data_IF_630798327544
#
_entry.id   IF_630798327544
#
_cell.length_a   1.000
_cell.length_b   1.000
_cell.length_c   1.000
_cell.angle_alpha   90.00
_cell.angle_beta   90.00
_cell.angle_gamma   90.00
#
_symmetry.space_group_name_H-M   'P 1'
#
loop_
_entity.id
_entity.type
_entity.pdbx_description
1 polymer ?
#
# COMPACT_ATOMS: atom_id res chain seq x y z
N UNK A 1 -11.07 -4.02 -42.65
CA UNK A 1 -12.56 -4.05 -41.68
C UNK A 1 -11.92 -4.29 -40.13
N UNK A 2 -10.78 -3.18 -39.83
CA UNK A 2 -10.58 -3.04 -38.28
C UNK A 2 -11.08 -3.14 -37.24
N UNK A 3 -10.64 -4.65 -36.56
CA UNK A 3 -11.66 -5.07 -35.58
C UNK A 3 -11.02 -3.91 -34.63
N UNK A 4 -11.98 -3.67 -33.41
CA UNK A 4 -11.71 -2.95 -32.38
C UNK A 4 -11.10 -3.99 -31.34
N UNK A 5 -9.66 -3.65 -31.17
CA UNK A 5 -9.17 -4.38 -29.59
C UNK A 5 -9.85 -4.86 -28.62
N UNK A 6 -9.93 -6.16 -27.93
CA UNK A 6 -10.74 -6.42 -26.84
C UNK A 6 -10.42 -5.73 -26.09
N UNK A 7 -11.22 -5.09 -24.92
CA UNK A 7 -10.86 -4.44 -24.40
C UNK A 7 -9.85 -4.59 -23.55
N UNK A 8 -9.32 -6.24 -22.51
CA UNK A 8 -8.24 -6.69 -22.36
C UNK A 8 -7.00 -6.38 -23.38
N UNK A 9 -6.94 -6.39 -24.30
CA UNK A 9 -5.87 -6.15 -25.31
C UNK A 9 -5.43 -4.25 -25.40
N UNK A 10 -6.57 -3.74 -25.25
CA UNK A 10 -6.36 -2.03 -25.81
C UNK A 10 -5.71 -1.66 -23.75
N UNK A 11 -6.38 -2.36 -22.51
CA UNK A 11 -5.45 -2.06 -21.63
C UNK A 11 -4.13 -2.26 -21.49
N UNK A 12 -3.74 -3.51 -22.03
CA UNK A 12 -1.97 -3.76 -21.95
C UNK A 12 -1.39 -3.39 -23.10
N UNK A 13 -2.07 -2.69 -24.33
CA UNK A 13 -1.54 -1.70 -25.08
C UNK A 13 -0.91 -0.44 -24.41
N UNK A 14 -1.92 0.35 -23.87
CA UNK A 14 -2.43 1.24 -23.31
C UNK A 14 -1.14 1.58 -21.93
N UNK A 15 -1.12 0.40 -21.03
CA UNK A 15 -0.47 0.06 -20.23
C UNK A 15 1.13 0.21 -20.46
N UNK A 16 1.62 -1.13 -21.95
CA UNK A 16 2.72 -0.91 -22.23
C UNK A 16 2.96 0.53 -22.68
N UNK A 17 2.40 1.30 -23.56
CA UNK A 17 2.89 2.86 -23.86
C UNK A 17 3.30 3.21 -22.63
N UNK A 18 2.26 3.52 -22.04
CA UNK A 18 2.25 4.24 -20.33
C UNK A 18 3.78 4.43 -19.75
N UNK A 19 4.17 2.68 -19.70
CA UNK A 19 5.91 2.44 -18.94
C UNK A 19 6.93 2.80 -20.21
N UNK A 20 7.13 2.58 -21.08
CA UNK A 20 7.98 2.96 -21.82
C UNK A 20 8.40 4.47 -22.07
N UNK A 21 6.99 5.23 -22.14
CA UNK A 21 6.97 6.66 -22.16
C UNK A 21 7.64 7.36 -20.69
N UNK A 22 9.22 7.20 -20.82
CA UNK A 22 9.44 8.32 -19.52
C UNK A 22 9.04 9.24 -19.41
N UNK A 23 8.82 10.42 -20.19
CA UNK A 23 8.09 11.69 -20.08
C UNK A 23 6.73 11.54 -20.15
N UNK A 24 6.33 10.58 -19.96
CA UNK A 24 4.59 10.57 -20.04
C UNK A 24 3.68 11.11 -21.29
N UNK A 25 3.28 10.48 -21.55
CA UNK A 25 2.00 10.76 -23.14
C UNK A 25 0.86 11.59 -22.86
N UNK A 26 0.65 12.61 -23.80
CA UNK A 26 -0.59 13.79 -23.53
C UNK A 26 -1.76 12.73 -23.83
N UNK A 27 -2.83 13.15 -23.57
CA UNK A 27 -4.46 12.75 -23.99
C UNK A 27 -4.34 12.26 -25.69
N UNK A 28 -4.15 13.12 -26.44
CA UNK A 28 -4.08 13.53 -27.66
C UNK A 28 -3.14 12.01 -28.26
N UNK A 29 -1.90 12.44 -28.00
CA UNK A 29 -0.78 10.81 -28.36
C UNK A 29 -0.89 9.61 -28.23
N UNK A 30 -2.27 9.33 -26.67
CA UNK A 30 -2.50 8.49 -26.35
C UNK A 30 -4.23 7.85 -27.65
N UNK A 31 -4.39 9.04 -28.00
CA UNK A 31 -5.59 8.99 -29.18
C UNK A 31 -5.14 8.58 -30.39
N UNK A 32 -4.01 9.28 -31.06
CA UNK A 32 -3.25 9.35 -32.22
C UNK A 32 -2.65 7.41 -32.56
N UNK A 33 -2.07 7.08 -30.68
CA UNK A 33 -1.37 5.67 -31.05
C UNK A 33 -2.29 4.58 -31.69
N UNK A 34 -2.27 3.93 -32.43
CA UNK A 34 -3.05 2.84 -33.44
C UNK A 34 -3.28 1.65 -32.67
N UNK A 35 -2.33 1.81 -31.59
CA UNK A 35 -2.60 -0.04 -31.21
C UNK A 35 -2.94 -0.04 -30.12
N UNK A 36 -3.70 1.73 -29.45
CA UNK A 36 -4.63 1.20 -28.38
C UNK A 36 -6.08 1.28 -29.31
N UNK A 37 -6.68 0.99 -30.13
CA UNK A 37 -7.42 1.23 -31.50
C UNK A 37 -8.27 2.31 -30.34
N UNK A 38 -8.04 3.43 -30.45
CA UNK A 38 -9.22 4.30 -29.88
C UNK A 38 -9.24 5.02 -31.27
N UNK A 39 -11.22 4.88 -31.47
CA UNK A 39 -11.11 6.08 -32.69
C UNK A 39 -12.33 6.75 -32.45
N UNK A 40 -12.53 7.09 -30.93
CA UNK A 40 -12.88 8.69 -30.73
C UNK A 40 -11.87 9.76 -30.63
N UNK A 41 -12.51 10.75 -30.78
CA UNK A 41 -11.52 11.93 -31.01
C UNK A 41 -12.41 13.05 -30.00
N UNK A 42 -11.59 13.76 -28.91
CA UNK A 42 -11.94 15.18 -28.24
C UNK A 42 -12.49 14.15 -26.59
N UNK A 43 -13.93 14.82 -26.43
CA UNK A 43 -14.21 14.33 -25.59
C UNK A 43 -15.03 12.54 -25.31
N UNK A 44 -15.20 12.11 -26.03
CA UNK A 44 -14.97 10.87 -26.39
C UNK A 44 -13.96 10.04 -26.06
N UNK A 45 -12.82 10.29 -26.38
CA UNK A 45 -11.58 9.76 -26.42
C UNK A 45 -11.29 9.99 -24.79
N UNK A 46 -11.18 11.39 -24.33
CA UNK A 46 -10.88 11.42 -22.68
C UNK A 46 -12.64 10.46 -21.93
N UNK A 47 -13.58 10.32 -22.32
CA UNK A 47 -14.03 9.71 -21.11
C UNK A 47 -13.97 7.91 -21.45
N UNK A 48 -13.12 7.41 -22.90
CA UNK A 48 -12.49 6.12 -22.88
C UNK A 48 -11.50 5.82 -22.39
N UNK A 49 -10.66 7.09 -22.17
CA UNK A 49 -9.01 6.78 -21.56
C UNK A 49 -9.72 6.95 -20.06
N UNK A 50 -10.54 7.46 -19.42
CA UNK A 50 -10.87 8.04 -17.94
C UNK A 50 -11.80 6.07 -17.17
N UNK A 51 -12.49 5.76 -17.91
CA UNK A 51 -12.52 4.19 -18.51
C UNK A 51 -11.87 3.27 -18.05
N UNK A 52 -10.83 3.61 -19.04
CA UNK A 52 -9.87 2.28 -18.99
C UNK A 52 -8.82 2.75 -17.80
N UNK A 53 -8.45 3.95 -17.49
CA UNK A 53 -7.82 4.28 -16.01
C UNK A 53 -8.34 3.66 -14.89
N UNK A 54 -9.62 3.96 -14.91
CA UNK A 54 -10.40 3.63 -13.56
C UNK A 54 -10.32 1.42 -13.71
N UNK A 55 -10.20 1.17 -14.84
CA UNK A 55 -9.96 -0.13 -14.81
C UNK A 55 -8.15 -0.88 -14.50
N UNK A 56 -7.38 0.20 -15.43
CA UNK A 56 -5.98 -0.19 -14.19
C UNK A 56 -5.46 0.45 -13.20
N UNK A 57 -6.49 0.76 -12.60
CA UNK A 57 -6.32 1.45 -11.12
C UNK A 57 -7.02 0.15 -10.30
N UNK A 58 -8.07 -0.39 -10.73
CA UNK A 58 -8.92 -1.95 -10.52
C UNK A 58 -7.75 -2.55 -9.73
N UNK A 59 -6.86 -2.98 -10.84
CA UNK A 59 -6.18 -4.18 -10.85
C UNK A 59 -4.37 -3.82 -10.01
N UNK A 60 -4.38 -2.29 -9.19
CA UNK A 60 -3.58 -1.88 -9.03
C UNK A 60 -2.43 -0.79 -9.34
N UNK A 61 -2.58 -0.49 -10.52
CA UNK A 61 -1.60 -0.08 -11.43
C UNK A 61 -1.90 1.45 -11.17
N UNK A 62 -1.58 2.44 -10.50
CA UNK A 62 -1.49 3.95 -10.97
C UNK A 62 -0.57 4.36 -11.87
N UNK A 63 -1.61 5.46 -12.44
CA UNK A 63 -0.93 6.28 -13.78
C UNK A 63 -1.08 7.76 -13.11
N UNK A 64 -0.02 8.19 -12.88
CA UNK A 64 0.34 9.41 -12.39
C UNK A 64 -0.01 10.24 -13.59
N UNK A 65 -0.48 11.83 -13.06
CA UNK A 65 -0.61 12.51 -14.06
C UNK A 65 0.21 13.94 -13.47
N UNK A 66 0.82 13.87 -14.91
CA UNK A 66 1.89 15.42 -14.37
C UNK A 66 1.39 16.54 -15.38
N UNK A 67 1.91 17.92 -14.92
CA UNK A 67 1.32 19.36 -15.65
C UNK A 67 2.62 19.89 -16.96
N UNK A 68 2.77 19.40 -18.25
CA UNK A 68 3.57 19.93 -18.20
C UNK A 68 3.10 21.70 -19.29
N UNK A 69 2.95 22.20 -19.11
CA UNK A 69 2.47 23.77 -19.24
C UNK A 69 0.95 23.63 -19.20
N UNK A 70 0.54 24.35 -20.41
CA UNK A 70 -0.99 23.32 -20.68
C UNK A 70 -1.45 22.23 -20.46
N UNK A 71 -0.36 21.66 -20.51
CA UNK A 71 -0.86 19.81 -20.98
C UNK A 71 -1.13 18.92 -20.12
N UNK A 72 -2.00 18.24 -19.75
CA UNK A 72 -1.72 16.91 -18.83
C UNK A 72 -0.91 15.50 -19.60
N UNK A 73 0.15 15.28 -18.93
CA UNK A 73 0.74 13.92 -19.49
C UNK A 73 0.26 13.13 -18.71
N UNK A 74 0.46 11.84 -19.38
CA UNK A 74 0.03 10.62 -18.15
C UNK A 74 1.16 9.95 -18.42
N UNK A 75 1.48 8.94 -17.19
CA UNK A 75 2.29 8.14 -16.87
C UNK A 75 2.43 7.11 -16.18
N UNK A 76 3.38 5.78 -16.53
CA UNK A 76 3.22 4.60 -15.45
C UNK A 76 4.66 4.95 -14.95
N UNK A 77 4.94 4.63 -13.47
CA UNK A 77 6.34 4.83 -13.09
C UNK A 77 6.84 2.91 -13.17
N UNK A 78 7.68 3.13 -13.68
CA UNK A 78 8.23 1.52 -14.21
C UNK A 78 8.55 0.76 -12.78
N UNK A 79 8.89 1.33 -11.59
CA UNK A 79 8.89 0.77 -10.37
C UNK A 79 7.49 0.75 -9.66
N UNK A 80 6.66 1.38 -10.22
CA UNK A 80 5.18 0.79 -9.85
C UNK A 80 4.81 -0.77 -10.65
N UNK A 81 5.12 -1.19 -11.74
CA UNK A 81 5.16 -2.38 -12.52
C UNK A 81 6.48 -3.40 -12.00
N UNK A 82 7.60 -2.76 -12.54
CA UNK A 82 8.45 -3.95 -12.51
C UNK A 82 8.64 -4.33 -10.91
N UNK A 83 8.89 -5.40 -10.45
CA UNK A 83 9.62 -5.59 -9.06
C UNK A 83 10.87 -5.29 -9.86
N UNK A 84 12.51 -4.07 -8.86
CA UNK A 84 13.45 -4.69 -9.01
C UNK A 84 13.92 -5.93 -8.96
N UNK A 85 14.72 -6.67 -9.63
CA UNK A 85 15.41 -7.86 -9.93
C UNK A 85 16.00 -8.11 -8.28
N UNK A 86 15.33 -9.43 -7.60
CA UNK A 86 15.93 -9.51 -6.48
C UNK A 86 17.21 -10.35 -6.35
N UNK A 87 17.84 -10.76 -7.23
CA UNK A 87 18.97 -11.13 -7.08
C UNK A 87 18.63 -12.74 -6.69
N UNK A 88 17.79 -13.37 -6.34
CA UNK A 88 17.57 -14.93 -5.21
C UNK A 88 17.57 -15.59 -6.36
N UNK A 89 18.56 -16.84 -6.03
CA UNK A 89 18.66 -17.58 -6.20
C UNK A 89 18.23 -18.79 -6.55
N UNK A 90 17.94 -20.06 -7.11
CA UNK A 90 17.07 -21.09 -6.91
C UNK A 90 16.68 -21.51 -6.06
N UNK A 91 17.28 -21.53 -4.64
CA UNK A 91 17.05 -22.19 -3.05
C UNK A 91 16.23 -21.42 -2.52
N UNK A 92 16.67 -19.69 -2.99
CA UNK A 92 15.72 -18.57 -2.47
C UNK A 92 14.59 -18.54 -3.03
N UNK A 93 14.00 -18.71 -4.03
CA UNK A 93 13.03 -18.80 -4.77
C UNK A 93 12.34 -19.86 -4.29
N UNK A 94 12.61 -21.55 -4.06
CA UNK A 94 11.88 -22.49 -3.32
C UNK A 94 11.56 -21.88 -2.13
N UNK A 95 12.25 -21.28 -1.49
CA UNK A 95 12.07 -20.84 -0.16
C UNK A 95 11.42 -20.33 0.20
N UNK A 96 11.43 -19.14 -0.72
CA UNK A 96 9.96 -17.88 -0.74
C UNK A 96 8.86 -18.75 -1.72
N UNK A 97 8.81 -19.39 -2.30
CA UNK A 97 7.22 -20.11 -2.57
C UNK A 97 6.87 -20.94 -1.26
N UNK A 98 7.51 -21.57 -1.09
CA UNK A 98 7.23 -22.20 0.28
C UNK A 98 6.74 -21.61 1.43
N UNK A 99 7.50 -20.66 1.64
CA UNK A 99 6.88 -19.12 2.62
C UNK A 99 5.65 -18.44 2.39
N UNK A 100 5.26 -18.38 1.48
CA UNK A 100 4.37 -18.21 1.07
C UNK A 100 2.93 -18.55 0.81
N UNK A 101 3.51 -19.85 0.30
CA UNK A 101 2.52 -20.94 0.83
C UNK A 101 1.83 -21.66 2.22
N UNK A 102 3.02 -21.61 2.76
CA UNK A 102 2.57 -21.79 4.02
C UNK A 102 1.91 -20.57 4.91
N UNK A 103 1.70 -19.38 4.44
CA UNK A 103 1.31 -18.04 4.75
C UNK A 103 0.01 -17.38 4.55
N UNK A 104 -1.14 -17.86 4.87
CA UNK A 104 -2.61 -17.30 4.21
C UNK A 104 -2.14 -16.04 4.24
N UNK A 105 -1.73 -15.00 3.44
CA UNK A 105 -1.81 -13.67 3.36
C UNK A 105 -2.80 -13.36 2.32
N UNK A 106 -4.39 -13.64 2.59
CA UNK A 106 -5.55 -13.29 1.76
C UNK A 106 -5.41 -13.37 0.50
N UNK A 107 -5.20 -14.43 0.07
CA UNK A 107 -5.26 -15.60 -1.50
C UNK A 107 -4.67 -14.66 -2.51
N UNK A 108 -5.68 -13.15 -2.71
CA UNK A 108 -5.09 -12.12 -4.21
C UNK A 108 -3.73 -11.38 -3.85
N UNK A 109 -3.41 -11.49 -2.91
CA UNK A 109 -2.40 -10.13 -2.43
C UNK A 109 -0.74 -11.14 -2.51
N UNK A 110 -1.13 -12.47 -1.96
CA UNK A 110 0.11 -13.53 -1.98
C UNK A 110 0.22 -14.12 -3.56
N UNK A 111 -0.68 -14.12 -3.86
CA UNK A 111 -0.42 -14.85 -5.45
C UNK A 111 0.29 -13.46 -6.27
N UNK A 112 -0.48 -12.24 -5.81
CA UNK A 112 0.30 -10.86 -6.97
C UNK A 112 1.66 -10.88 -6.60
N UNK A 113 2.17 -11.24 -5.43
CA UNK A 113 3.39 -10.92 -4.87
C UNK A 113 4.49 -11.92 -5.44
N UNK A 114 3.91 -13.31 -6.05
CA UNK A 114 4.85 -14.51 -6.33
C UNK A 114 4.36 -14.22 -8.10
N UNK A 115 3.53 -13.79 -8.83
CA UNK A 115 3.15 -13.47 -10.12
C UNK A 115 4.64 -12.25 -10.52
N UNK A 116 4.92 -10.96 -9.82
CA UNK A 116 5.65 -10.35 -9.90
C UNK A 116 7.26 -10.57 -9.74
N UNK A 117 7.54 -11.68 -9.27
CA UNK A 117 8.61 -12.21 -9.67
C UNK A 117 8.97 -13.60 -10.73
N UNK A 118 7.34 -13.80 -11.22
CA UNK A 118 7.68 -14.82 -12.44
C UNK A 118 7.29 -16.21 -11.52
N UNK A 119 7.10 -16.42 -10.17
CA UNK A 119 6.43 -17.36 -9.64
C UNK A 119 5.04 -17.77 -9.17
N UNK A 120 4.72 -19.18 -8.85
CA UNK A 120 3.32 -19.31 -8.53
C UNK A 120 3.63 -19.71 -7.18
N UNK A 121 1.99 -20.09 -6.52
CA UNK A 121 1.92 -20.73 -5.33
C UNK A 121 1.82 -22.25 -5.59
N UNK A 122 2.43 -23.21 -4.56
CA UNK A 122 2.35 -24.22 -4.90
C UNK A 122 0.95 -24.98 -4.45
N UNK A 123 0.25 -25.97 -5.83
CA UNK A 123 -1.27 -26.06 -5.23
C UNK A 123 -1.35 -27.63 -4.40
N UNK A 124 -2.32 -26.81 -3.43
CA UNK A 124 -2.86 -28.33 -2.49
C UNK A 124 -2.03 -28.05 -0.94
N UNK A 125 -0.98 -26.79 -1.00
CA UNK A 125 -1.30 -26.46 0.70
C UNK A 125 -1.64 -25.73 1.41
N UNK A 126 -2.28 -26.31 2.15
CA UNK A 126 -3.03 -26.16 2.98
C UNK A 126 -1.95 -24.96 4.29
N UNK A 127 -2.21 -23.24 4.24
CA UNK A 127 -1.91 -22.41 4.45
C UNK A 127 -1.22 -23.03 6.19
N UNK A 128 -0.33 -23.53 6.90
CA UNK A 128 -0.06 -23.42 7.99
C UNK A 128 -0.40 -22.35 9.03
N UNK A 129 -0.42 -20.92 8.73
CA UNK A 129 -0.82 -19.72 9.25
C UNK A 129 -1.09 -18.73 8.43
N UNK A 130 -2.49 -18.13 9.00
CA UNK A 130 -3.65 -16.77 8.55
C UNK A 130 -2.74 -15.78 8.80
N UNK A 131 -2.48 -14.99 8.72
CA UNK A 131 -1.76 -13.27 8.38
C UNK A 131 -3.04 -12.51 8.07
N UNK A 132 -4.13 -12.28 8.68
CA UNK A 132 -5.49 -11.32 8.68
C UNK A 132 -4.62 -10.00 7.93
N UNK A 133 -4.81 -10.24 6.62
CA UNK A 133 -4.68 -8.78 6.10
C UNK A 133 -6.17 -7.81 5.78
N UNK A 134 -5.90 -6.76 6.67
CA UNK A 134 -7.47 -6.20 6.95
C UNK A 134 -7.32 -5.04 5.23
N UNK A 135 -8.61 -4.37 5.15
CA UNK A 135 -8.77 -3.57 4.22
C UNK A 135 -7.64 -2.09 4.52
N UNK A 136 -7.51 -1.94 5.64
CA UNK A 136 -6.72 -0.77 5.96
C UNK A 136 -4.93 -0.88 5.64
N UNK A 137 -4.56 -2.23 5.82
CA UNK A 137 -3.48 -2.53 5.76
C UNK A 137 -2.78 -1.69 4.52
N UNK A 138 -3.16 -1.93 3.11
CA UNK A 138 -2.59 -1.59 2.24
C UNK A 138 -2.01 0.19 1.98
N UNK A 139 -3.19 0.97 2.80
CA UNK A 139 -2.76 2.24 2.79
C UNK A 139 -1.81 2.83 4.02
N UNK A 140 -1.62 1.95 4.87
CA UNK A 140 -0.90 2.18 6.07
C UNK A 140 0.27 1.52 5.62
N UNK A 141 0.63 0.83 5.41
CA UNK A 141 2.04 0.50 4.36
C UNK A 141 2.95 1.35 3.46
N UNK A 142 1.44 1.93 2.70
CA UNK A 142 2.16 2.99 1.71
C UNK A 142 2.43 3.99 2.35
N UNK A 143 1.73 4.75 3.71
CA UNK A 143 1.80 6.12 4.29
C UNK A 143 3.07 5.52 5.02
N UNK A 144 3.77 4.45 5.76
CA UNK A 144 4.75 4.04 5.85
C UNK A 144 5.97 3.97 5.20
N UNK A 145 5.73 4.11 3.75
CA UNK A 145 6.92 3.80 2.30
C UNK A 145 7.03 4.99 1.93
N UNK A 146 5.90 5.77 2.36
CA UNK A 146 5.72 7.31 1.51
C UNK A 146 6.42 8.82 2.63
N UNK A 147 6.41 7.93 3.66
CA UNK A 147 5.99 8.91 5.02
C UNK A 147 5.56 9.75 5.29
N UNK A 148 4.14 9.48 5.22
CA UNK A 148 2.60 10.13 5.09
C UNK A 148 1.99 9.86 6.49
N UNK A 149 1.46 11.15 6.87
CA UNK A 149 0.82 10.83 7.94
C UNK A 149 -0.53 10.45 7.73
N UNK A 150 -1.14 9.46 8.82
CA UNK A 150 -2.46 8.85 8.88
C UNK A 150 -3.55 9.78 8.88
N UNK A 151 -4.80 9.88 8.79
CA UNK A 151 -5.62 10.68 8.90
C UNK A 151 -7.59 9.39 8.96
N UNK A 152 -7.90 9.09 10.24
CA UNK A 152 -9.17 8.26 10.44
C UNK A 152 -9.88 8.24 11.97
N UNK A 153 -10.56 7.89 11.82
CA UNK A 153 -11.87 7.31 12.74
C UNK A 153 -11.58 6.56 13.71
N UNK A 154 -11.47 6.46 14.85
CA UNK A 154 -11.16 5.83 15.88
C UNK A 154 -12.19 5.65 17.05
N UNK A 155 -12.99 4.74 17.40
CA UNK A 155 -14.34 4.57 18.36
C UNK A 155 -14.83 6.40 18.20
N UNK A 156 -14.94 6.97 17.84
CA UNK A 156 -15.72 8.02 17.59
C UNK A 156 -15.22 9.46 17.48
N UNK A 157 -13.63 9.10 17.61
CA UNK A 157 -12.54 10.62 17.32
C UNK A 157 -12.11 10.55 16.16
N UNK A 158 -11.74 11.54 15.68
CA UNK A 158 -10.97 11.69 14.32
C UNK A 158 -9.31 11.83 15.09
N UNK A 159 -8.81 11.08 14.78
CA UNK A 159 -7.13 10.42 14.66
C UNK A 159 -6.34 10.95 13.66
N UNK A 160 -4.70 12.02 14.16
CA UNK A 160 -4.12 12.30 13.11
C UNK A 160 -3.07 11.65 13.64
N UNK A 161 -2.08 10.62 13.04
CA UNK A 161 -0.91 10.04 13.71
C UNK A 161 -0.30 10.12 12.71
N UNK A 162 1.49 10.26 12.96
CA UNK A 162 2.61 10.27 11.85
C UNK A 162 3.00 8.14 11.91
N UNK A 163 2.55 7.60 11.46
CA UNK A 163 2.88 6.09 11.13
C UNK A 163 4.59 5.85 11.45
N UNK A 164 4.98 5.45 12.64
CA UNK A 164 6.69 4.68 13.09
C UNK A 164 6.24 3.39 12.86
N UNK A 165 5.56 2.15 12.99
CA UNK A 165 5.82 1.33 12.35
C UNK A 165 4.35 0.58 12.64
N UNK A 166 4.21 -0.92 12.04
CA UNK A 166 3.34 -1.89 12.64
C UNK A 166 3.53 -3.25 12.64
N UNK A 167 2.59 -3.80 13.18
CA UNK A 167 3.33 -5.15 14.09
C UNK A 167 1.97 -5.85 14.45
N UNK A 168 1.83 -7.06 14.05
CA UNK A 168 0.62 -8.36 14.03
C UNK A 168 0.94 -8.81 15.44
N UNK A 169 0.29 -9.41 16.10
CA UNK A 169 -0.01 -9.32 17.68
C UNK A 169 -1.18 -10.24 17.74
N UNK A 170 -1.58 -11.80 18.79
CA UNK A 170 -2.88 -11.60 18.71
C UNK A 170 -3.86 -11.78 17.84
N UNK A 171 -3.25 -11.96 16.30
CA UNK A 171 -4.19 -12.25 15.75
C UNK A 171 -4.67 -10.93 15.19
N UNK A 172 -4.38 -9.74 15.57
CA UNK A 172 -4.28 -8.17 14.98
C UNK A 172 -3.13 -7.68 14.48
N UNK A 173 -3.31 -6.78 13.56
CA UNK A 173 -2.38 -5.74 13.06
C UNK A 173 -2.81 -4.24 13.92
N UNK A 174 -1.26 -3.88 14.13
CA UNK A 174 -1.64 -2.30 15.48
C UNK A 174 -0.60 -1.42 14.72
N UNK A 175 -1.22 -0.98 13.86
CA UNK A 175 0.07 0.70 13.71
C UNK A 175 0.70 1.52 15.10
N UNK A 176 1.86 1.59 14.89
CA UNK A 176 2.56 2.33 16.58
C UNK A 176 2.96 3.79 15.57
N UNK A 177 2.92 4.64 16.57
CA UNK A 177 3.19 6.16 16.19
C UNK A 177 2.91 7.31 16.55
N UNK A 178 3.04 8.46 16.70
CA UNK A 178 2.52 9.61 17.33
C UNK A 178 1.34 10.20 16.99
N UNK A 179 0.79 10.52 17.63
CA UNK A 179 -0.82 11.50 17.63
C UNK A 179 -0.31 12.90 17.25
N UNK A 180 -0.75 13.80 16.03
CA UNK A 180 -0.53 15.06 15.92
C UNK A 180 -1.69 15.38 16.56
N UNK A 181 -1.55 16.08 18.10
CA UNK A 181 -2.22 16.12 18.36
C UNK A 181 -2.75 18.22 17.97
N UNK A 182 -3.47 18.56 17.80
CA UNK A 182 -4.05 20.10 16.95
C UNK A 182 -3.64 21.49 18.04
N UNK A 183 -4.22 20.42 19.58
CA UNK A 183 -3.64 21.58 20.54
C UNK A 183 -2.84 21.47 21.70
N UNK A 184 -1.85 20.14 21.50
CA UNK A 184 -0.95 20.31 22.71
C UNK A 184 0.37 21.22 22.19
N UNK A 185 0.75 21.74 23.20
CA UNK A 185 2.23 22.23 23.24
C UNK A 185 3.26 21.32 23.32
N UNK A 186 4.49 21.82 22.53
CA UNK A 186 5.59 20.53 22.03
C UNK A 186 5.67 20.38 23.71
N UNK A 187 5.65 19.34 23.60
CA UNK A 187 6.27 18.72 24.79
C UNK A 187 7.60 17.92 24.82
N UNK A 188 8.49 18.63 25.62
CA UNK A 188 9.74 17.96 26.01
C UNK A 188 10.56 16.17 26.05
N UNK A 189 9.51 15.35 25.66
CA UNK A 189 9.61 13.81 26.02
C UNK A 189 9.45 13.41 24.29
N UNK A 190 10.47 12.97 23.96
CA UNK A 190 10.19 12.10 22.61
C UNK A 190 9.09 10.98 22.31
N UNK A 191 9.21 10.84 23.71
CA UNK A 191 8.10 9.64 24.01
C UNK A 191 6.38 10.13 23.96
N UNK A 192 6.22 11.57 24.30
CA UNK A 192 4.93 12.02 24.59
C UNK A 192 4.21 11.63 23.44
N UNK A 193 3.40 11.15 23.45
CA UNK A 193 1.95 11.03 21.93
C UNK A 193 2.16 9.96 21.34
N UNK A 194 3.03 8.90 21.76
CA UNK A 194 2.88 7.43 21.20
C UNK A 194 2.02 6.52 21.47
N UNK A 195 1.06 6.37 20.76
CA UNK A 195 -0.19 5.70 20.70
C UNK A 195 -0.07 4.66 19.62
N UNK A 196 -0.80 3.72 19.88
CA UNK A 196 -0.96 1.99 19.33
C UNK A 196 -2.58 2.21 18.94
N UNK A 197 -3.10 2.05 17.30
CA UNK A 197 -4.35 1.78 17.13
C UNK A 197 -4.49 0.37 16.19
N UNK A 198 -5.66 -0.20 16.84
CA UNK A 198 -5.59 -1.43 16.03
C UNK A 198 -6.22 -1.49 14.81
N UNK A 199 -5.85 -1.59 13.64
CA UNK A 199 -6.13 -1.73 12.26
C UNK A 199 -7.66 -1.93 12.05
N UNK A 200 -7.77 -2.89 12.57
CA UNK A 200 -9.37 -3.44 12.52
C UNK A 200 -10.51 -2.69 12.69
N UNK A 201 -10.19 -1.53 13.60
CA UNK A 201 -11.35 -0.70 14.32
C UNK A 201 -10.68 0.59 13.42
N UNK A 202 -9.88 0.99 12.70
CA UNK A 202 -9.67 2.18 12.24
C UNK A 202 -10.77 2.53 10.92
N UNK A 203 -11.48 3.10 10.86
CA UNK A 203 -12.66 3.77 9.85
C UNK A 203 -12.25 5.23 9.00
N UNK A 204 -12.74 5.08 8.38
CA UNK A 204 -12.24 6.00 6.67
C UNK A 204 -10.63 6.63 6.92
N UNK A 205 -9.82 5.82 6.75
CA UNK A 205 -8.72 6.17 6.96
C UNK A 205 -8.34 6.49 5.43
N UNK A 206 -7.57 7.92 5.50
CA UNK A 206 -6.84 7.75 4.26
C UNK A 206 -5.29 8.81 4.75
N UNK A 207 -4.09 8.62 3.69
CA UNK A 207 -3.09 8.75 4.27
C UNK A 207 -3.21 10.59 3.37
N UNK A 208 -2.43 11.40 4.24
CA UNK A 208 -2.17 12.66 3.78
C UNK A 208 -0.51 13.41 3.98
N UNK A 209 -0.55 14.33 2.85
CA UNK A 209 0.99 14.49 2.43
C UNK A 209 1.48 15.79 3.34
N UNK A 210 0.52 16.14 3.98
CA UNK A 210 0.70 17.52 4.72
C UNK A 210 1.94 17.73 5.92
N UNK A 211 3.60 17.80 5.91
CA UNK A 211 4.25 18.30 6.45
C UNK A 211 4.69 18.37 7.85
N UNK A 212 3.50 17.74 8.86
CA UNK A 212 4.46 17.02 9.85
C UNK A 212 4.23 15.61 10.14
N UNK A 213 5.32 15.07 9.76
CA UNK A 213 5.88 13.70 9.82
C UNK A 213 6.50 13.82 11.11
N UNK A 214 6.93 13.40 12.34
CA UNK A 214 7.28 13.01 13.71
C UNK A 214 8.73 11.83 13.23
N UNK A 215 10.17 11.68 13.07
CA UNK A 215 10.67 10.59 12.68
C UNK A 215 10.16 9.75 14.22
N UNK A 216 10.25 8.45 14.07
CA UNK A 216 10.67 7.67 15.87
C UNK A 216 11.96 8.05 15.89
N UNK A 217 11.80 7.62 17.02
CA UNK A 217 13.07 7.58 18.12
C UNK A 217 14.37 6.60 17.56
N UNK A 218 15.69 7.11 17.78
CA UNK A 218 16.23 6.10 17.29
C UNK A 218 16.15 4.49 18.41
N UNK A 219 16.39 3.67 17.57
CA UNK A 219 15.98 1.98 17.88
C UNK A 219 14.83 1.78 18.39
N UNK A 220 13.25 2.72 17.75
CA UNK A 220 12.18 2.59 17.83
C UNK A 220 11.63 1.01 17.22
N UNK A 221 11.21 0.27 18.04
CA UNK A 221 10.36 -0.89 17.59
C UNK A 221 8.90 -1.00 18.17
N UNK A 222 7.80 -0.83 17.20
CA UNK A 222 6.35 -0.97 17.37
C UNK A 222 6.28 -2.51 17.63
N UNK A 223 7.05 -3.28 18.28
CA UNK A 223 6.71 -4.21 18.68
C UNK A 223 6.38 -4.17 20.31
N UNK A 224 7.52 -3.17 20.88
CA UNK A 224 7.81 -3.25 22.19
C UNK A 224 6.09 -2.32 22.58
N UNK A 225 5.78 -1.42 21.99
CA UNK A 225 5.19 -0.35 22.52
C UNK A 225 3.54 -1.23 22.19
N UNK A 226 3.50 -2.43 21.82
CA UNK A 226 2.15 -3.09 21.53
C UNK A 226 1.91 -4.24 22.94
N UNK A 227 0.97 -3.66 23.66
CA UNK A 227 0.99 -4.17 25.21
C UNK A 227 0.68 -5.84 25.03
N UNK A 228 1.58 -6.48 26.29
CA UNK A 228 1.97 -8.04 26.16
C UNK A 228 0.80 -8.71 26.62
N UNK A 229 0.01 -8.32 27.76
CA UNK A 229 -1.22 -8.60 27.71
C UNK A 229 -2.33 -8.06 28.19
N UNK A 230 -3.82 -8.66 27.61
CA UNK A 230 -5.16 -8.06 27.77
C UNK A 230 -5.33 -6.87 29.34
N UNK A 231 -4.64 -7.55 29.97
CA UNK A 231 -4.86 -7.39 31.67
C UNK A 231 -3.62 -6.66 32.22
N UNK A 232 -2.70 -6.25 31.31
CA UNK A 232 -1.51 -5.10 31.66
C UNK A 232 -2.06 -3.79 31.43
N UNK A 233 -2.84 -3.09 33.24
CA UNK A 233 -3.35 -1.53 33.08
C UNK A 233 -1.70 -1.03 33.90
N UNK A 234 -1.47 -0.23 32.80
CA UNK A 234 -0.31 0.64 33.70
C UNK A 234 0.31 0.84 33.05
N UNK A 235 2.02 1.93 32.91
CA UNK A 235 3.20 2.17 31.91
C UNK A 235 4.05 1.52 32.93
N UNK A 236 4.03 1.42 34.31
CA UNK A 236 4.84 0.60 35.23
C UNK A 236 5.57 -0.42 34.81
N UNK A 237 6.72 -0.62 35.52
CA UNK A 237 7.78 -1.78 35.60
C UNK A 237 6.69 -2.97 35.58
N UNK A 238 6.85 -4.34 35.00
CA UNK A 238 6.29 -5.31 35.35
C UNK A 238 6.98 -6.01 36.39
N UNK A 239 6.01 -6.37 37.78
CA UNK A 239 6.28 -6.87 38.91
C UNK A 239 6.33 -8.38 38.77
N UNK A 240 7.11 -9.42 38.78
CA UNK A 240 6.72 -10.66 39.07
C UNK A 240 6.73 -10.62 40.09
N UNK A 241 5.10 -11.76 40.40
CA UNK A 241 4.63 -11.78 41.46
C UNK A 241 4.20 -13.57 41.48
N UNK A 242 5.16 -14.29 42.96
CA UNK A 242 4.62 -15.68 42.93
C UNK A 242 3.30 -16.16 43.53
N UNK A 243 2.52 -16.42 42.97
CA UNK A 243 0.86 -17.15 43.38
C UNK A 243 1.19 -18.41 44.06
N UNK A 244 1.19 -18.28 45.53
CA UNK A 244 1.26 -19.31 46.18
C UNK A 244 0.14 -20.19 46.71
#
# INVERSE_FOLDING_TARGET
MTATPQRAERLLNLLALLVESRGGATLEEIGAESSLGYTATGESLRRAFERDKSALRAIGIEIIQSLDGDKARYRVAPEDFYLRDLGLDEDERAALRIAVSAVGLGDAAALAGLQKIGEHAIDGVTPLLQIPLDQNMGTIFSALRRREAIEFLYLGRERRVSPWGISSKFGHWYVVGKEEDREQEPSSSPEDGIRTFRSDRIQDLSATSEQALTNPPDGFKAEEHIANQPWQFGRDEPVLVTVR
#
